data_IF_048936870557
#
_entry.id   IF_048936870557
#
_cell.length_a   1.000
_cell.length_b   1.000
_cell.length_c   1.000
_cell.angle_alpha   90.00
_cell.angle_beta   90.00
_cell.angle_gamma   90.00
#
_symmetry.space_group_name_H-M   'P 1'
#
loop_
_entity.id
_entity.type
_entity.pdbx_description
1 polymer ?
#
# COMPACT_ATOMS: atom_id res chain seq x y z
N UNK A 1 3.26 2.89 9.35
CA UNK A 1 1.76 3.92 8.70
C UNK A 1 2.00 5.13 9.05
N UNK A 2 2.27 5.60 10.31
CA UNK A 2 2.64 6.83 10.49
C UNK A 2 3.44 7.80 10.50
N UNK A 3 4.24 7.28 9.32
CA UNK A 3 5.05 8.48 8.57
C UNK A 3 4.45 8.69 7.21
N UNK A 4 5.29 9.57 6.53
CA UNK A 4 5.02 9.67 5.31
C UNK A 4 5.08 8.83 3.75
N UNK A 5 5.09 7.62 4.14
CA UNK A 5 5.10 6.31 2.99
C UNK A 5 3.89 6.62 2.48
N UNK A 6 3.05 6.41 2.89
CA UNK A 6 1.64 6.36 2.27
C UNK A 6 1.30 7.61 1.40
N UNK A 7 1.69 9.07 2.07
CA UNK A 7 1.97 9.69 1.04
C UNK A 7 2.47 9.75 -0.14
N UNK A 8 3.76 9.77 0.07
CA UNK A 8 4.60 9.10 -1.13
C UNK A 8 4.37 8.42 -1.93
N UNK A 9 3.23 7.17 -1.73
CA UNK A 9 3.17 6.28 -2.70
C UNK A 9 1.57 7.04 -3.35
N UNK A 10 0.64 8.01 -2.73
CA UNK A 10 -0.41 8.53 -3.30
C UNK A 10 0.07 9.14 -4.11
N UNK A 11 1.36 10.14 -3.94
CA UNK A 11 1.48 11.18 -5.10
C UNK A 11 2.76 10.67 -6.25
N UNK A 12 3.01 9.04 -5.68
CA UNK A 12 3.83 8.74 -6.77
C UNK A 12 2.55 8.30 -7.97
N UNK A 13 1.97 7.86 -7.56
CA UNK A 13 0.53 7.58 -8.52
C UNK A 13 -0.24 8.36 -9.11
N UNK A 14 -0.15 9.62 -8.83
CA UNK A 14 -0.98 10.86 -9.81
C UNK A 14 -0.20 10.72 -10.96
N UNK A 15 0.85 10.36 -11.34
CA UNK A 15 1.29 10.28 -12.20
C UNK A 15 0.77 8.81 -13.10
N UNK A 16 0.06 9.56 -14.21
CA UNK A 16 -0.35 8.22 -14.95
C UNK A 16 0.73 7.40 -16.00
N UNK A 17 2.16 8.55 -15.97
CA UNK A 17 3.12 7.48 -16.91
C UNK A 17 4.11 6.36 -16.00
N UNK A 18 3.23 6.52 -14.57
CA UNK A 18 3.94 5.42 -13.52
C UNK A 18 3.55 3.61 -13.77
N UNK A 19 1.67 3.87 -14.24
CA UNK A 19 1.13 2.99 -15.03
C UNK A 19 1.83 1.93 -15.90
N UNK A 20 2.41 3.00 -16.96
CA UNK A 20 3.64 2.26 -18.34
C UNK A 20 4.97 1.34 -17.76
N UNK A 21 5.28 1.69 -16.63
CA UNK A 21 6.23 1.25 -15.98
C UNK A 21 6.33 0.12 -15.22
N UNK A 22 5.37 -0.03 -14.54
CA UNK A 22 4.71 -1.33 -13.63
C UNK A 22 3.21 -1.56 -13.49
N UNK A 23 2.78 -2.46 -13.03
CA UNK A 23 1.90 -2.34 -12.18
C UNK A 23 1.70 -2.60 -10.74
N UNK A 24 1.49 -1.60 -10.00
CA UNK A 24 1.61 -1.17 -8.79
C UNK A 24 1.28 -2.28 -7.98
N UNK A 25 1.34 -2.85 -6.75
CA UNK A 25 0.79 -3.80 -5.93
C UNK A 25 1.19 -3.42 -4.96
N UNK A 26 0.29 -2.55 -3.96
CA UNK A 26 0.66 -2.18 -2.32
C UNK A 26 0.08 -3.14 -1.05
N UNK A 27 0.93 -3.76 -0.64
CA UNK A 27 1.17 -4.74 0.57
C UNK A 27 0.25 -4.07 1.83
N UNK A 28 -1.11 -3.53 1.88
CA UNK A 28 -1.43 -2.86 3.30
C UNK A 28 -2.77 -3.15 3.39
N UNK A 29 -3.45 -2.37 3.94
CA UNK A 29 -5.06 -2.01 4.08
C UNK A 29 -5.79 -1.03 3.35
N UNK A 30 -6.41 -1.48 2.70
CA UNK A 30 -6.74 -0.47 2.11
C UNK A 30 -8.08 0.79 2.69
N UNK A 31 -8.24 0.36 4.25
CA UNK A 31 -9.36 1.26 4.61
C UNK A 31 -7.90 2.47 4.96
N UNK A 32 -6.63 2.31 5.85
CA UNK A 32 -6.04 3.46 5.77
C UNK A 32 -5.94 3.97 4.96
N UNK A 33 -5.69 3.61 3.42
CA UNK A 33 -5.43 4.06 2.23
C UNK A 33 -6.33 5.32 1.91
N UNK A 34 -7.86 4.69 2.56
CA UNK A 34 -8.67 5.60 1.94
C UNK A 34 -9.03 6.71 3.09
N UNK A 35 -8.61 6.77 4.13
CA UNK A 35 -8.63 7.95 5.36
C UNK A 35 -7.82 8.45 4.66
N UNK A 36 -5.86 8.30 4.75
CA UNK A 36 -5.44 8.96 4.85
C UNK A 36 -5.55 10.10 3.01
N UNK A 37 -5.80 8.90 1.96
CA UNK A 37 -6.39 10.00 0.98
C UNK A 37 -7.52 11.24 0.66
N UNK A 38 -8.42 10.84 1.78
CA UNK A 38 -9.14 12.11 2.24
C UNK A 38 -8.64 13.10 3.26
N UNK A 39 -7.38 12.73 3.89
CA UNK A 39 -6.90 13.74 4.70
C UNK A 39 -5.94 14.54 3.29
N UNK A 40 -4.92 13.86 2.69
CA UNK A 40 -4.09 14.63 1.64
C UNK A 40 -4.83 15.01 0.71
N UNK A 41 -6.09 14.71 0.49
CA UNK A 41 -6.90 15.16 -0.77
C UNK A 41 -6.63 14.94 -2.11
N UNK A 42 -6.06 13.97 -1.90
CA UNK A 42 -5.32 13.01 -3.42
C UNK A 42 -6.62 13.01 -4.38
N UNK A 43 -6.35 12.93 -5.40
CA UNK A 43 -6.73 12.07 -6.70
C UNK A 43 -6.59 10.67 -7.01
N UNK A 44 -5.50 10.28 -6.70
CA UNK A 44 -5.19 8.58 -6.86
C UNK A 44 -6.25 7.86 -6.77
N UNK A 45 -6.41 7.17 -7.33
CA UNK A 45 -7.32 5.87 -7.35
C UNK A 45 -6.81 4.61 -6.78
N UNK A 46 -7.56 3.86 -6.78
CA UNK A 46 -6.62 2.80 -6.26
C UNK A 46 -8.19 1.91 -5.98
N UNK A 47 -7.64 0.62 -6.55
CA UNK A 47 -8.39 -0.61 -6.10
C UNK A 47 -8.25 -1.52 -5.08
N UNK A 48 -8.77 -2.74 -4.58
CA UNK A 48 -8.34 -2.80 -3.63
C UNK A 48 -8.71 -4.76 -3.53
N UNK A 49 -8.09 -5.67 -3.26
CA UNK A 49 -7.73 -6.74 -3.50
C UNK A 49 -7.77 -7.71 -2.42
N UNK A 50 -7.91 -8.88 -1.75
CA UNK A 50 -7.46 -9.82 -1.19
C UNK A 50 -7.08 -11.06 -2.09
N UNK A 51 -7.08 -11.35 -2.98
CA UNK A 51 -6.90 -12.53 -3.92
C UNK A 51 -5.85 -11.56 -4.90
N UNK A 52 -4.69 -12.30 -5.00
CA UNK A 52 -3.20 -11.93 -5.79
C UNK A 52 -3.57 -12.06 -7.90
N UNK A 53 -4.89 -13.04 -8.01
CA UNK A 53 -5.23 -13.60 -9.58
C UNK A 53 -5.97 -12.20 -9.94
N UNK A 54 -6.68 -11.32 -8.76
CA UNK A 54 -7.59 -10.17 -8.99
C UNK A 54 -6.67 -8.96 -9.63
N UNK A 55 -5.05 -8.98 -9.11
CA UNK A 55 -4.72 -7.07 -9.19
C UNK A 55 -4.78 -7.27 -11.07
N UNK A 56 -4.64 -5.64 -10.79
CA UNK A 56 -5.73 -5.37 -12.25
C UNK A 56 -4.35 -4.53 -13.10
N UNK A 57 -4.19 -4.68 -13.58
CA UNK A 57 -3.32 -3.44 -15.03
C UNK A 57 -3.98 -2.45 -15.27
N UNK A 58 -2.63 -0.72 -15.22
CA UNK A 58 -3.08 0.19 -15.30
C UNK A 58 -4.18 0.83 -13.97
N UNK A 59 -3.89 -0.08 -12.92
CA UNK A 59 -4.26 0.36 -11.47
C UNK A 59 -3.50 0.56 -10.35
N UNK A 60 -3.48 1.31 -9.29
CA UNK A 60 -2.76 1.35 -8.16
C UNK A 60 -3.43 0.06 -7.35
N UNK A 61 -2.97 -0.80 -7.37
CA UNK A 61 -3.57 -1.82 -6.27
C UNK A 61 -3.35 -2.20 -4.74
N UNK A 62 -4.16 -2.33 -3.98
CA UNK A 62 -3.98 -2.39 -2.63
C UNK A 62 -4.30 -4.02 -2.38
N UNK A 63 -3.65 -4.76 -2.21
CA UNK A 63 -3.48 -5.92 -1.57
C UNK A 63 -3.67 -6.21 -0.23
N UNK A 64 -4.90 -6.41 0.30
CA UNK A 64 -5.37 -6.36 1.55
C UNK A 64 -4.70 -7.73 3.05
N UNK A 65 -3.64 -7.18 3.50
CA UNK A 65 -2.78 -7.96 4.25
C UNK A 65 -3.32 -8.17 5.66
N UNK A 66 -4.11 -7.06 5.99
CA UNK A 66 -5.11 -7.42 7.17
C UNK A 66 -6.27 -6.93 7.30
N UNK A 67 -7.47 -7.24 8.17
CA UNK A 67 -8.93 -6.42 8.06
C UNK A 67 -9.34 -5.79 8.94
N UNK A 68 -8.78 -5.70 10.35
CA UNK A 68 -9.13 -5.04 11.43
C UNK A 68 -8.84 -3.73 10.85
N UNK A 69 -9.69 -2.68 11.71
CA UNK A 69 -9.37 -1.08 11.67
C UNK A 69 -8.47 -0.84 12.19
N UNK A 70 -7.58 0.16 12.09
CA UNK A 70 -5.79 0.74 12.48
C UNK A 70 -6.48 2.21 12.72
N UNK A 71 -6.37 2.88 13.84
CA UNK A 71 -6.34 4.22 13.75
C UNK A 71 -4.92 4.98 13.93
N UNK A 72 -4.98 5.65 12.88
CA UNK A 72 -3.37 6.28 12.29
C UNK A 72 -3.65 7.88 13.06
N UNK A 73 -2.21 7.89 13.79
CA UNK A 73 -2.08 8.88 14.07
C UNK A 73 -0.91 9.49 13.64
N UNK A 74 -0.78 10.34 13.19
CA UNK A 74 0.42 10.69 12.07
C UNK A 74 1.50 11.78 13.11
N UNK A 75 2.85 11.07 12.79
CA UNK A 75 4.00 11.41 13.55
C UNK A 75 4.14 11.08 15.22
N UNK A 76 3.13 9.94 15.20
CA UNK A 76 2.80 9.67 16.47
C UNK A 76 3.40 8.10 16.29
N UNK A 77 5.00 7.32 17.26
CA UNK A 77 5.26 6.18 17.48
C UNK A 77 4.22 5.23 17.01
N UNK A 78 3.22 4.20 17.55
CA UNK A 78 3.14 2.99 18.03
C UNK A 78 3.54 1.88 17.35
N UNK A 79 3.35 1.03 18.52
CA UNK A 79 3.61 -0.51 18.14
C UNK A 79 3.05 -1.59 17.70
N UNK A 80 1.77 -1.11 17.75
CA UNK A 80 0.52 -1.57 17.23
C UNK A 80 0.58 -1.60 15.43
N UNK A 81 0.56 -0.06 14.84
CA UNK A 81 1.42 0.23 13.55
C UNK A 81 2.21 -0.16 13.23
N UNK A 82 3.26 -0.35 14.19
CA UNK A 82 5.04 -0.76 13.61
C UNK A 82 4.52 -2.16 13.26
N UNK A 83 3.69 -3.10 13.95
CA UNK A 83 3.59 -4.50 14.01
C UNK A 83 2.56 -4.72 12.27
N UNK A 84 1.66 -3.60 11.92
CA UNK A 84 1.27 -4.30 10.35
C UNK A 84 1.97 -3.69 9.54
N UNK A 85 3.43 -2.84 9.37
CA UNK A 85 4.05 -2.51 8.93
C UNK A 85 5.09 -4.06 8.44
N UNK A 86 5.14 -4.36 9.91
CA UNK A 86 6.60 -5.88 9.24
C UNK A 86 5.42 -6.59 8.67
N UNK A 87 3.96 -6.88 9.24
CA UNK A 87 3.17 -7.65 8.45
C UNK A 87 3.08 -7.54 6.77
N UNK A 88 3.02 -6.39 6.96
CA UNK A 88 3.28 -5.88 5.16
C UNK A 88 4.38 -6.37 4.18
N UNK A 89 5.32 -6.46 5.06
CA UNK A 89 6.66 -6.76 4.63
C UNK A 89 6.90 -8.20 4.32
N UNK A 90 6.78 -8.88 5.47
CA UNK A 90 6.29 -10.38 5.21
C UNK A 90 5.37 -10.96 4.23
N UNK A 91 4.43 -10.34 4.28
CA UNK A 91 3.47 -10.10 2.85
C UNK A 91 4.10 -10.13 1.42
N UNK A 92 4.75 -8.69 1.59
CA UNK A 92 5.10 -8.82 0.10
C UNK A 92 6.92 -9.83 -0.22
N UNK A 93 7.47 -10.02 0.92
CA UNK A 93 8.81 -10.64 0.89
C UNK A 93 8.14 -12.21 0.32
N UNK A 94 6.81 -12.51 1.34
CA UNK A 94 6.34 -14.06 0.22
C UNK A 94 6.35 -13.80 -0.76
N UNK A 95 5.31 -12.83 -1.19
CA UNK A 95 4.70 -12.62 -3.18
C UNK A 95 5.93 -12.59 -3.81
N UNK A 96 7.30 -11.89 -3.42
CA UNK A 96 8.22 -11.93 -4.16
C UNK A 96 8.69 -13.43 -4.08
N UNK A 97 9.10 -13.79 -3.06
CA UNK A 97 9.77 -15.57 -3.20
C UNK A 97 8.65 -16.59 -4.25
N UNK A 98 7.32 -16.48 -3.87
CA UNK A 98 6.74 -17.36 -4.90
C UNK A 98 6.34 -16.73 -6.99
N UNK A 99 7.49 -15.42 -7.03
CA UNK A 99 7.08 -15.49 -8.30
C UNK A 99 6.18 -14.58 -8.85
N UNK A 100 5.20 -14.07 -7.45
CA UNK A 100 4.02 -13.28 -7.51
C UNK A 100 4.04 -11.75 -8.00
N UNK A 101 5.41 -10.83 -7.68
CA UNK A 101 6.28 -10.24 -8.20
C UNK A 101 7.35 -10.10 -8.32
N UNK A 102 7.60 -8.83 -9.47
CA UNK A 102 8.92 -9.20 -9.84
C UNK A 102 9.95 -8.50 -9.03
N UNK A 103 9.62 -7.19 -8.26
CA UNK A 103 10.06 -6.36 -7.33
C UNK A 103 9.31 -5.96 -6.29
N UNK A 104 10.47 -5.76 -5.59
CA UNK A 104 9.91 -5.35 -4.03
C UNK A 104 10.34 -3.49 -3.77
N UNK A 105 9.91 -2.87 -3.79
CA UNK A 105 10.03 -1.48 -2.81
C UNK A 105 9.41 -0.89 -2.31
N UNK A 106 10.11 -0.67 -0.81
CA UNK A 106 9.98 -0.17 0.61
C UNK A 106 9.81 1.11 0.36
N UNK A 107 8.85 1.61 1.26
CA UNK A 107 8.51 3.09 1.93
C UNK A 107 8.96 3.37 3.04
N UNK A 108 9.39 4.49 3.52
CA UNK A 108 9.79 4.30 5.22
C UNK A 108 8.88 4.10 5.94
N UNK A 109 9.83 2.97 6.82
CA UNK A 109 8.83 2.28 7.69
C UNK A 109 9.12 3.11 9.46
#
# INVERSE_FOLDING_TARGET
MNGIGPEIILKTFEDARMFELCTPVLFANSRVFTFIKKILKSKTNFVYTDQIDKIQQGKLNIFNVWKEAVDVNFGQQDNIVGGYAIESFIAATTALKNGNIDALVTAPI
#
